data_IF_476142494539
#
_entry.id   IF_476142494539
#
_cell.length_a   1.000
_cell.length_b   1.000
_cell.length_c   1.000
_cell.angle_alpha   90.00
_cell.angle_beta   90.00
_cell.angle_gamma   90.00
#
_symmetry.space_group_name_H-M   'P 1'
#
loop_
_entity.id
_entity.type
_entity.pdbx_description
1 polymer ?
#
# COMPACT_ATOMS: atom_id res chain seq x y z
N UNK A 1 -19.91 8.47 -27.02
CA UNK A 1 -19.43 8.69 -25.73
C UNK A 1 -18.27 7.65 -25.24
N UNK A 2 -16.74 7.40 -25.81
CA UNK A 2 -16.07 6.83 -25.30
C UNK A 2 -15.02 6.76 -23.70
N UNK A 3 -15.12 6.31 -22.81
CA UNK A 3 -14.27 7.00 -21.86
C UNK A 3 -12.86 6.55 -22.10
N UNK A 4 -12.09 8.02 -22.39
CA UNK A 4 -10.40 7.08 -22.37
C UNK A 4 -9.97 5.86 -21.78
N UNK A 5 -9.58 4.62 -22.34
CA UNK A 5 -9.16 3.58 -21.40
C UNK A 5 -7.85 4.38 -20.67
N UNK A 6 -8.27 5.01 -19.37
CA UNK A 6 -7.06 5.37 -18.47
C UNK A 6 -5.63 3.69 -18.68
N UNK A 7 -4.73 3.92 -19.77
CA UNK A 7 -4.35 3.33 -20.22
C UNK A 7 -2.61 4.24 -18.51
N UNK A 8 -3.09 3.35 -17.43
CA UNK A 8 -1.81 3.73 -16.61
C UNK A 8 -0.45 2.98 -16.55
N UNK A 9 0.41 3.58 -16.04
CA UNK A 9 1.86 2.99 -16.53
C UNK A 9 1.94 1.53 -16.67
N UNK A 10 2.45 1.06 -17.53
CA UNK A 10 2.22 -0.27 -17.95
C UNK A 10 2.77 -1.25 -16.98
N UNK A 11 1.28 -2.10 -17.07
CA UNK A 11 1.45 -3.46 -16.17
C UNK A 11 2.61 -4.01 -15.56
N UNK A 12 3.30 -3.67 -14.91
CA UNK A 12 4.29 -4.08 -14.28
C UNK A 12 4.27 -4.30 -12.57
N UNK A 13 4.40 -5.85 -12.09
CA UNK A 13 4.01 -6.57 -10.71
C UNK A 13 4.85 -5.37 -9.86
N UNK A 14 4.34 -5.21 -8.86
CA UNK A 14 5.17 -4.15 -7.91
C UNK A 14 5.87 -5.47 -6.70
N UNK A 15 7.15 -5.20 -6.55
CA UNK A 15 7.37 -5.99 -5.38
C UNK A 15 7.72 -5.11 -3.93
N UNK A 16 7.09 -5.66 -3.01
CA UNK A 16 7.05 -4.36 -1.95
C UNK A 16 7.74 -5.59 -0.85
N UNK A 17 8.91 -5.11 -0.09
CA UNK A 17 9.52 -6.08 0.60
C UNK A 17 9.52 -5.18 2.87
N UNK A 18 8.49 -6.04 3.53
CA UNK A 18 8.85 -5.31 4.42
C UNK A 18 9.36 -5.98 5.45
N UNK A 19 10.53 -5.92 6.44
CA UNK A 19 11.29 -7.00 6.84
C UNK A 19 11.03 -6.48 8.20
N UNK A 20 10.32 -5.33 8.72
CA UNK A 20 10.66 -4.60 10.37
C UNK A 20 9.07 -4.48 10.57
N UNK A 21 8.52 -4.72 11.52
CA UNK A 21 7.59 -4.63 12.55
C UNK A 21 7.28 -2.63 12.06
N UNK A 22 8.24 -1.98 12.70
CA UNK A 22 7.57 -0.80 12.48
C UNK A 22 7.74 0.22 11.23
N UNK A 23 8.49 -0.28 10.36
CA UNK A 23 8.03 -0.20 8.92
C UNK A 23 6.75 -0.41 8.42
N UNK A 24 6.58 -1.68 8.62
CA UNK A 24 4.39 -2.00 8.24
C UNK A 24 3.98 -1.39 8.93
N UNK A 25 4.08 -1.06 10.44
CA UNK A 25 3.11 0.13 10.92
C UNK A 25 2.92 1.31 10.22
N UNK A 26 4.26 1.61 9.99
CA UNK A 26 4.01 3.44 9.59
C UNK A 26 3.53 2.96 7.71
N UNK A 27 4.03 2.03 7.10
CA UNK A 27 2.83 1.82 5.79
C UNK A 27 1.86 1.60 5.65
N UNK A 28 0.69 0.71 6.46
CA UNK A 28 -0.13 0.57 6.87
C UNK A 28 -0.79 1.32 6.84
N UNK A 29 -2.17 1.62 6.12
CA UNK A 29 -3.45 2.56 6.51
C UNK A 29 -4.66 2.07 6.54
N UNK A 30 -4.81 1.44 8.13
CA UNK A 30 -5.74 0.92 8.62
C UNK A 30 -7.38 1.62 8.41
N UNK A 31 -7.20 2.80 8.13
CA UNK A 31 -8.61 3.32 7.93
C UNK A 31 -9.72 2.99 6.75
N UNK A 32 -8.35 2.78 5.46
CA UNK A 32 -9.44 2.34 4.19
C UNK A 32 -10.16 0.87 4.74
N UNK A 33 -11.17 0.78 3.53
CA UNK A 33 -11.75 0.14 3.57
C UNK A 33 -10.97 -1.26 3.48
N UNK A 34 -10.84 -2.29 3.77
CA UNK A 34 -10.12 -3.34 3.84
C UNK A 34 -8.84 -3.15 3.72
N UNK A 35 -8.15 -2.26 4.24
CA UNK A 35 -6.84 -1.71 4.21
C UNK A 35 -6.02 -1.36 3.11
N UNK A 36 -4.88 -0.62 3.62
CA UNK A 36 -4.11 -0.61 2.93
C UNK A 36 -2.61 -0.27 2.89
N UNK A 37 -1.60 0.10 1.69
CA UNK A 37 -0.41 0.11 2.45
C UNK A 37 0.12 1.23 1.60
N UNK A 38 0.93 2.48 2.10
CA UNK A 38 1.81 3.33 1.06
C UNK A 38 2.27 2.50 1.02
N UNK A 39 3.13 2.28 -0.70
CA UNK A 39 3.87 2.80 -1.30
C UNK A 39 5.07 3.52 -1.44
N UNK A 40 6.19 3.53 -1.09
CA UNK A 40 7.24 4.66 -1.87
C UNK A 40 7.68 4.20 -3.25
N UNK A 41 7.51 5.40 -4.07
CA UNK A 41 8.24 5.25 -5.62
C UNK A 41 7.85 6.67 -5.66
N UNK A 42 8.56 6.44 -6.89
CA UNK A 42 8.94 7.24 -8.10
C UNK A 42 8.19 7.84 -9.50
N UNK A 43 7.46 6.42 -9.34
CA UNK A 43 6.46 6.03 -10.61
C UNK A 43 5.45 7.32 -10.50
N UNK A 44 4.98 7.58 -11.83
CA UNK A 44 3.60 8.36 -11.83
C UNK A 44 2.61 7.20 -11.52
N UNK A 45 1.24 7.59 -10.93
CA UNK A 45 0.11 6.45 -10.78
C UNK A 45 -0.89 7.91 -10.59
N UNK A 46 -2.46 7.48 -11.29
CA UNK A 46 -3.46 8.38 -11.20
C UNK A 46 -4.12 7.56 -9.81
N UNK A 47 -4.70 8.24 -9.91
CA UNK A 47 -6.08 7.74 -8.30
C UNK A 47 -7.07 6.85 -9.44
N UNK A 48 -7.32 6.02 -8.94
CA UNK A 48 -8.19 4.85 -8.94
C UNK A 48 -7.46 3.96 -10.01
N UNK A 49 -5.99 3.87 -10.48
CA UNK A 49 -5.07 3.16 -10.71
C UNK A 49 -5.21 1.75 -10.16
N UNK A 50 -5.69 0.22 -11.10
CA UNK A 50 -5.42 -0.94 -10.40
C UNK A 50 -4.15 -1.72 -10.44
N UNK A 51 -3.51 -1.92 -9.33
CA UNK A 51 -2.29 -2.28 -9.03
C UNK A 51 -1.87 -3.95 -8.76
N UNK A 52 -1.11 -4.60 -9.28
CA UNK A 52 -0.69 -6.05 -8.74
C UNK A 52 0.68 -6.03 -7.82
N UNK A 53 0.66 -6.13 -6.67
CA UNK A 53 1.54 -6.29 -5.97
C UNK A 53 2.27 -7.87 -5.67
N UNK A 54 3.98 -8.31 -5.24
CA UNK A 54 3.71 -8.97 -4.39
C UNK A 54 4.35 -8.77 -3.12
N UNK A 55 3.58 -9.33 -2.32
CA UNK A 55 4.03 -8.36 -0.63
C UNK A 55 5.01 -9.17 -0.22
N UNK A 56 6.26 -9.07 -0.21
CA UNK A 56 7.16 -10.24 1.01
C UNK A 56 7.37 -9.24 2.84
N UNK A 57 6.54 -9.86 3.34
CA UNK A 57 5.94 -9.51 4.54
C UNK A 57 6.63 -10.31 5.63
N UNK A 58 7.74 -9.46 6.42
CA UNK A 58 8.33 -10.26 7.86
C UNK A 58 9.26 -11.62 7.14
N UNK A 59 9.05 -12.81 8.42
CA UNK A 59 9.60 -13.97 7.81
C UNK A 59 8.74 -15.06 7.04
N UNK A 60 7.73 -14.25 6.51
CA UNK A 60 6.97 -14.93 5.56
C UNK A 60 7.75 -16.17 4.27
N UNK A 61 7.40 -16.94 4.10
CA UNK A 61 8.30 -18.27 3.09
C UNK A 61 7.72 -17.59 1.63
N UNK A 62 6.10 -16.77 1.87
CA UNK A 62 6.09 -16.98 0.51
C UNK A 62 5.64 -15.50 0.24
N UNK A 63 6.02 -14.92 -0.80
CA UNK A 63 5.07 -13.76 -1.02
C UNK A 63 3.58 -13.73 -1.22
N UNK A 64 2.90 -12.62 -0.50
CA UNK A 64 1.55 -12.29 -1.05
C UNK A 64 1.10 -11.81 -1.62
N UNK A 65 0.45 -12.43 -2.83
CA UNK A 65 -0.12 -11.26 -4.21
C UNK A 65 -1.55 -10.90 -3.64
N UNK A 66 -1.67 -9.69 -4.02
CA UNK A 66 -2.10 -8.65 -3.42
C UNK A 66 -2.63 -7.81 -4.53
N UNK A 67 -3.87 -7.81 -5.27
CA UNK A 67 -4.48 -7.18 -5.92
C UNK A 67 -4.98 -5.49 -5.28
N UNK A 68 -4.73 -4.31 -5.81
CA UNK A 68 -5.06 -3.04 -5.38
C UNK A 68 -5.32 -2.12 -5.98
N UNK A 69 -5.91 -1.09 -5.18
CA UNK A 69 -6.17 0.19 -5.86
C UNK A 69 -5.88 1.67 -5.93
N UNK A 70 -5.08 2.11 -6.33
CA UNK A 70 -4.57 3.59 -6.19
C UNK A 70 -5.67 4.52 -5.53
N UNK A 71 -5.43 4.67 -4.09
CA UNK A 71 -6.36 5.83 -3.79
C UNK A 71 -5.63 7.14 -2.79
N UNK A 72 -4.33 7.15 -3.03
CA UNK A 72 -4.16 8.65 -2.28
C UNK A 72 -2.48 8.46 -3.25
N UNK A 73 -2.09 9.67 -3.56
CA UNK A 73 -0.83 10.23 -3.89
C UNK A 73 0.07 11.02 -2.66
N UNK A 74 0.59 11.10 -2.90
CA UNK A 74 2.23 11.73 -2.34
C UNK A 74 3.22 12.41 -3.39
N UNK A 75 3.28 13.53 -3.47
CA UNK A 75 3.86 14.19 -5.01
C UNK A 75 5.29 14.48 -4.26
N UNK A 76 6.31 14.13 -5.32
CA UNK A 76 7.62 15.01 -4.36
C UNK A 76 7.71 15.83 -4.44
N UNK A 77 8.17 16.35 -3.38
CA UNK A 77 8.97 17.31 -2.14
C UNK A 77 6.82 17.84 -1.66
N UNK A 78 6.61 17.07 -1.07
CA UNK A 78 5.54 17.26 -0.29
C UNK A 78 6.21 17.46 1.16
N UNK A 79 5.66 18.43 1.52
CA UNK A 79 5.67 19.26 2.75
C UNK A 79 5.80 18.30 3.87
N UNK A 80 6.37 18.59 4.68
CA UNK A 80 7.48 17.83 6.29
C UNK A 80 8.19 16.79 5.77
N UNK A 81 8.95 16.89 4.52
CA UNK A 81 10.04 15.57 4.08
C UNK A 81 9.13 14.22 3.83
N UNK A 82 8.04 14.34 3.86
CA UNK A 82 7.13 12.73 3.30
C UNK A 82 8.13 12.42 2.29
N UNK A 83 8.00 11.23 2.43
CA UNK A 83 8.19 10.26 0.98
C UNK A 83 7.63 10.25 -0.15
N UNK A 84 7.83 10.69 -1.36
CA UNK A 84 7.03 10.55 -2.49
C UNK A 84 6.73 8.91 -2.56
N UNK A 85 5.12 9.05 -2.97
CA UNK A 85 4.77 7.56 -3.02
C UNK A 85 3.10 7.13 -3.49
N UNK A 86 2.72 6.21 -3.46
CA UNK A 86 1.39 6.17 -3.72
C UNK A 86 0.88 5.43 -2.42
N UNK A 87 -0.58 5.48 -1.97
CA UNK A 87 -1.46 4.34 -0.83
C UNK A 87 -2.65 3.79 -1.54
N UNK A 88 -2.17 2.49 -1.37
CA UNK A 88 -2.70 1.09 -2.56
C UNK A 88 -3.85 1.02 -1.55
N UNK A 89 -5.24 0.58 -1.67
CA UNK A 89 -6.21 0.31 -1.10
C UNK A 89 -6.53 -1.43 -1.36
N UNK A 90 -6.27 -2.03 -0.34
CA UNK A 90 -6.15 -3.69 -0.99
C UNK A 90 -8.22 -3.75 -1.33
N UNK A 91 -8.21 -4.74 -2.71
CA UNK A 91 -9.27 -5.15 -3.17
C UNK A 91 -9.61 -6.74 -3.48
N UNK A 92 -8.58 -7.53 -2.52
CA UNK A 92 -8.71 -8.64 -2.98
C UNK A 92 -9.70 -9.48 -1.94
N UNK A 93 -10.31 -10.15 -2.80
CA UNK A 93 -11.92 -10.43 -2.05
C UNK A 93 -11.92 -11.50 -0.47
N UNK A 94 -10.65 -11.79 -0.39
CA UNK A 94 -10.36 -12.84 0.81
C UNK A 94 -9.77 -12.15 2.12
N UNK A 95 -9.08 -10.83 1.84
CA UNK A 95 -8.58 -9.75 2.94
C UNK A 95 -7.35 -10.39 3.63
N UNK A 96 -6.95 -11.58 3.05
CA UNK A 96 -5.56 -12.30 3.10
C UNK A 96 -4.47 -11.19 3.67
N UNK A 97 -3.99 -10.72 2.85
CA UNK A 97 -3.36 -9.74 3.23
C UNK A 97 -3.32 -8.43 4.66
N UNK A 98 -4.81 -8.10 4.87
CA UNK A 98 -4.98 -7.17 5.62
C UNK A 98 -4.68 -8.50 6.86
N UNK A 99 -5.35 -9.39 6.86
CA UNK A 99 -5.25 -10.05 8.30
C UNK A 99 -3.71 -10.77 8.70
N UNK A 100 -3.43 -10.55 7.66
CA UNK A 100 -1.91 -11.43 8.14
C UNK A 100 -1.20 -9.87 8.60
N UNK A 101 -1.09 -8.76 8.17
CA UNK A 101 -0.51 -7.32 8.41
C UNK A 101 -1.22 -6.90 10.04
N UNK A 102 -2.53 -7.31 10.25
CA UNK A 102 -3.41 -6.94 11.28
C UNK A 102 -2.38 -7.90 12.34
N UNK A 103 -2.50 -9.28 12.17
CA UNK A 103 -1.87 -10.28 13.02
C UNK A 103 -0.15 -9.85 12.90
N UNK A 104 0.48 -9.10 12.19
CA UNK A 104 1.78 -8.49 12.98
C UNK A 104 1.82 -7.46 13.22
N UNK A 105 0.76 -6.56 13.81
CA UNK A 105 0.43 -5.41 13.98
C UNK A 105 -0.27 -5.15 15.59
N UNK A 106 -0.86 -6.71 15.93
CA UNK A 106 -1.41 -6.90 16.95
C UNK A 106 -0.71 -5.64 18.01
N UNK A 107 -1.55 -5.27 19.42
CA UNK A 107 -1.04 -4.19 20.10
C UNK A 107 -0.56 -3.02 19.37
N UNK A 108 -0.25 -3.12 18.45
CA UNK A 108 0.54 -1.86 17.62
C UNK A 108 -0.41 -1.08 17.40
N UNK A 109 -1.24 -1.64 16.89
CA UNK A 109 -2.56 -0.68 15.89
C UNK A 109 -3.47 0.29 17.02
N UNK A 110 -2.96 -0.08 18.50
CA UNK A 110 -3.86 1.09 19.00
C UNK A 110 -2.79 2.30 19.88
N UNK A 111 -1.57 2.06 19.20
CA UNK A 111 -0.60 3.03 19.02
C UNK A 111 -1.15 4.14 18.71
N UNK A 112 -0.61 5.34 19.20
CA UNK A 112 -0.76 6.80 18.74
C UNK A 112 0.78 7.41 17.73
N UNK A 113 1.62 6.51 17.28
CA UNK A 113 2.78 6.24 16.83
C UNK A 113 2.31 7.08 14.98
N UNK A 114 2.73 8.08 15.05
CA UNK A 114 2.65 8.48 13.37
C UNK A 114 2.88 7.77 11.93
N UNK A 115 2.12 7.78 11.27
CA UNK A 115 2.25 6.95 9.61
C UNK A 115 2.65 7.82 8.49
N UNK A 116 3.18 7.29 8.08
CA UNK A 116 3.00 7.85 6.23
C UNK A 116 1.89 8.45 5.84
N UNK A 117 0.72 8.45 6.47
CA UNK A 117 -0.28 8.65 5.64
C UNK A 117 -1.63 9.92 6.49
N UNK A 118 -0.70 9.65 7.62
CA UNK A 118 -1.34 10.88 9.17
C UNK A 118 -0.47 11.56 9.69
#
# INVERSE_FOLDING_TARGET
MSLPLNTGPRNGILSLTIKDKSVLYAAYMPFIRNGGLFIPTSKSYTLGDEVFMLLNLMDEAEKVPVTGRVTWITPKGAQGNRAAGVGVQFIDGDNTARNLIETYLVGALKSDRPTHTM
#
